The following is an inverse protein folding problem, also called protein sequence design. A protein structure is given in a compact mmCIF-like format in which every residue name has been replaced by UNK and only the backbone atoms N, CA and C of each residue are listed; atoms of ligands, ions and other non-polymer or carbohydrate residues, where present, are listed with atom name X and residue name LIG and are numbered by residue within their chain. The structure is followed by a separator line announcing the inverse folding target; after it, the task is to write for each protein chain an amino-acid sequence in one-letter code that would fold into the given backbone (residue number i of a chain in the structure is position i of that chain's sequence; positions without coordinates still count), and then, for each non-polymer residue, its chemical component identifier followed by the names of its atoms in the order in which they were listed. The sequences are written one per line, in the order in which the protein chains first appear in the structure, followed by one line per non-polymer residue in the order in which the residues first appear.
data_IF_856183043386
#
_entry.id   IF_856183043386
#
_cell.length_a   1.000
_cell.length_b   1.000
_cell.length_c   1.000
_cell.angle_alpha   90.00
_cell.angle_beta   90.00
_cell.angle_gamma   90.00
#
_symmetry.space_group_name_H-M   'P 1'
#
loop_
_entity.id
_entity.type
_entity.pdbx_description
1 polymer ?
#
# COMPACT_ATOMS: atom_id res chain seq x y z
N UNK A 1 1.73 -31.03 28.09
CA UNK A 1 0.84 -30.05 27.67
C UNK A 1 0.66 -28.63 27.95
N UNK A 2 1.38 -28.79 29.45
CA UNK A 2 1.53 -26.89 30.37
C UNK A 2 2.71 -26.04 29.45
N UNK A 3 3.67 -27.22 29.14
CA UNK A 3 5.01 -26.50 28.45
C UNK A 3 4.74 -25.28 26.91
N UNK A 4 3.91 -26.63 26.35
CA UNK A 4 3.19 -25.69 24.84
C UNK A 4 2.68 -24.23 24.69
N UNK A 5 1.98 -24.53 26.41
CA UNK A 5 0.87 -23.53 26.40
C UNK A 5 2.10 -22.50 27.28
N UNK A 6 2.70 -22.17 27.55
CA UNK A 6 3.37 -21.34 27.86
C UNK A 6 4.63 -20.50 26.75
N UNK A 7 5.19 -21.43 26.14
CA UNK A 7 5.55 -21.03 25.08
C UNK A 7 4.91 -20.31 23.31
N UNK A 8 3.31 -20.39 23.79
CA UNK A 8 2.45 -19.82 22.97
C UNK A 8 2.34 -18.71 23.46
N UNK A 9 2.14 -18.20 25.07
CA UNK A 9 2.20 -17.30 25.88
C UNK A 9 3.42 -16.32 25.59
N UNK A 10 4.14 -16.46 25.41
CA UNK A 10 4.95 -15.56 24.42
C UNK A 10 4.86 -14.37 24.19
N UNK A 11 5.05 -13.04 24.54
CA UNK A 11 5.11 -12.03 24.31
C UNK A 11 5.14 -11.77 22.80
N UNK A 12 3.40 -11.18 21.91
CA UNK A 12 3.80 -11.12 20.56
C UNK A 12 4.57 -9.90 20.52
N UNK A 13 6.09 -10.28 19.33
CA UNK A 13 6.58 -8.62 19.19
C UNK A 13 6.02 -7.76 18.34
N UNK A 14 4.51 -8.24 18.41
CA UNK A 14 4.33 -6.61 17.67
C UNK A 14 2.15 -7.00 18.32
N UNK A 15 2.09 -6.44 19.36
CA UNK A 15 0.47 -6.12 19.45
C UNK A 15 -0.40 -6.78 18.46
N UNK A 16 -1.36 -7.10 18.43
CA UNK A 16 -2.85 -7.14 17.70
C UNK A 16 -3.19 -5.92 17.41
N UNK A 17 -3.58 -5.87 15.83
CA UNK A 17 -4.58 -4.55 15.64
C UNK A 17 -5.51 -4.78 16.75
N UNK A 18 -6.04 -3.65 17.04
CA UNK A 18 -7.64 -2.93 18.02
C UNK A 18 -8.31 -2.46 17.21
N UNK A 19 -8.28 -2.43 15.71
CA UNK A 19 -9.31 -1.87 14.61
C UNK A 19 -8.59 -2.01 13.90
N UNK A 20 -10.07 -1.24 12.41
CA UNK A 20 -9.69 -1.90 11.16
C UNK A 20 -8.46 -1.44 10.77
N UNK A 21 -8.04 -2.58 9.62
CA UNK A 21 -6.82 -2.36 9.00
C UNK A 21 -7.69 -2.40 7.44
N UNK A 22 -6.66 -1.46 6.68
CA UNK A 22 -6.63 -0.88 5.05
C UNK A 22 -5.78 -2.41 4.46
N UNK A 23 -6.47 -2.71 3.30
CA UNK A 23 -5.95 -3.93 2.56
C UNK A 23 -4.51 -3.45 2.04
N UNK A 24 -4.22 -2.26 2.32
CA UNK A 24 -2.95 -1.38 1.74
C UNK A 24 -1.47 -2.10 2.89
N UNK A 25 -2.20 -1.50 3.60
CA UNK A 25 -1.68 -1.65 5.54
C UNK A 25 -1.62 -3.42 5.57
N UNK A 26 -2.16 -3.79 5.44
CA UNK A 26 -2.16 -5.44 5.57
C UNK A 26 -1.14 -5.65 4.61
N UNK A 27 -1.16 -5.01 3.17
CA UNK A 27 -0.01 -5.82 2.70
C UNK A 27 1.53 -5.69 3.04
N UNK A 28 1.55 -4.20 3.48
CA UNK A 28 3.02 -3.71 3.90
C UNK A 28 3.47 -4.62 5.40
N UNK A 29 2.26 -5.29 5.60
CA UNK A 29 2.81 -5.90 7.17
C UNK A 29 3.14 -7.53 6.60
N UNK A 30 2.33 -8.07 5.97
CA UNK A 30 2.03 -9.40 5.99
C UNK A 30 2.41 -9.81 4.06
N UNK A 31 2.40 -8.78 3.15
CA UNK A 31 2.58 -9.45 2.01
C UNK A 31 1.40 -9.74 1.27
N UNK A 32 1.83 -9.86 -0.17
CA UNK A 32 0.54 -10.29 -0.82
C UNK A 32 0.02 -12.14 -0.69
N UNK A 33 0.46 -12.75 -0.29
CA UNK A 33 -0.02 -13.92 0.15
C UNK A 33 -0.88 -13.81 0.98
N UNK A 34 -0.26 -13.26 1.91
CA UNK A 34 -1.42 -13.22 3.49
C UNK A 34 -2.64 -12.21 3.03
N UNK A 35 -2.48 -11.40 2.12
CA UNK A 35 -3.82 -10.73 1.80
C UNK A 35 -4.54 -11.78 0.81
N UNK A 36 -4.10 -11.85 0.07
CA UNK A 36 -4.87 -13.09 -1.07
C UNK A 36 -5.52 -14.02 0.34
N UNK A 37 -5.09 -14.77 1.16
CA UNK A 37 -5.51 -15.55 2.08
C UNK A 37 -7.23 -14.73 2.43
N UNK A 38 -6.41 -13.90 3.26
CA UNK A 38 -7.47 -13.39 4.06
C UNK A 38 -8.81 -12.41 2.99
N UNK A 39 -8.61 -12.13 1.41
CA UNK A 39 -9.29 -11.88 0.56
C UNK A 39 -10.60 -13.61 0.83
N UNK A 40 -9.92 -14.28 0.89
CA UNK A 40 -11.00 -15.39 0.33
C UNK A 40 -11.96 -16.08 1.75
N UNK A 41 -11.55 -15.48 3.03
CA UNK A 41 -12.16 -16.15 4.18
C UNK A 41 -13.57 -15.13 4.23
N UNK A 42 -14.45 -15.91 5.11
CA UNK A 42 -15.34 -15.48 5.34
C UNK A 42 -15.64 -14.68 6.49
N UNK A 43 -16.03 -13.94 7.47
CA UNK A 43 -16.03 -13.35 8.51
C UNK A 43 -16.43 -14.23 9.75
N UNK A 44 -15.19 -14.77 10.90
CA UNK A 44 -15.54 -15.65 11.98
C UNK A 44 -14.20 -16.40 11.73
N UNK A 45 -14.02 -16.80 10.30
CA UNK A 45 -13.12 -17.94 9.73
C UNK A 45 -11.33 -17.41 9.87
N UNK A 46 -10.93 -18.19 10.17
CA UNK A 46 -9.54 -18.48 9.96
C UNK A 46 -8.42 -19.16 9.22
N UNK A 47 -7.42 -18.65 8.61
CA UNK A 47 -6.47 -18.68 6.94
C UNK A 47 -5.71 -20.36 7.98
N UNK A 48 -5.43 -21.69 7.05
CA UNK A 48 -4.47 -22.27 6.86
C UNK A 48 -2.81 -21.08 7.62
N UNK A 49 -1.81 -22.02 7.92
CA UNK A 49 -0.52 -21.17 7.73
C UNK A 49 -0.24 -20.62 6.89
N UNK A 50 -0.26 -19.86 6.96
CA UNK A 50 0.33 -18.72 5.12
C UNK A 50 1.59 -18.65 5.22
N UNK A 51 2.88 -19.19 4.59
CA UNK A 51 4.28 -18.97 4.29
C UNK A 51 3.90 -17.68 3.52
N UNK A 52 4.54 -16.31 4.01
CA UNK A 52 4.65 -15.04 3.61
C UNK A 52 6.90 -14.69 3.42
N UNK A 53 6.59 -13.90 3.11
CA UNK A 53 8.45 -13.74 3.19
C UNK A 53 8.81 -13.44 4.63
N UNK A 54 8.51 -13.10 5.37
CA UNK A 54 8.98 -12.70 6.90
C UNK A 54 8.66 -14.13 8.10
N UNK A 55 7.73 -14.89 7.27
CA UNK A 55 7.43 -16.11 8.04
C UNK A 55 6.23 -16.65 8.14
N UNK A 56 5.69 -17.30 9.34
CA UNK A 56 4.32 -17.98 9.05
C UNK A 56 3.11 -17.22 9.51
N UNK A 57 2.18 -16.95 8.99
CA UNK A 57 0.94 -16.13 9.42
C UNK A 57 -0.21 -17.01 9.38
N UNK A 58 -1.01 -16.94 10.85
CA UNK A 58 -2.43 -17.31 10.96
C UNK A 58 -2.83 -16.13 11.13
N UNK A 59 -4.45 -15.54 10.26
CA UNK A 59 -4.62 -14.66 10.27
C UNK A 59 -6.25 -15.16 10.68
N UNK A 60 -7.60 -14.26 11.19
CA UNK A 60 -8.71 -14.78 12.10
C UNK A 60 -9.32 -13.26 11.35
N UNK A 61 -10.17 -13.52 10.08
CA UNK A 61 -11.35 -12.16 9.82
C UNK A 61 -12.19 -11.89 10.81
N UNK A 62 -12.17 -11.03 11.85
CA UNK A 62 -13.70 -10.90 12.83
C UNK A 62 -14.36 -10.16 11.50
N UNK A 63 -14.34 -9.35 10.96
CA UNK A 63 -15.46 -8.31 10.12
C UNK A 63 -14.62 -7.75 8.90
N UNK A 64 -15.85 -7.97 7.89
CA UNK A 64 -15.25 -6.66 6.32
C UNK A 64 -16.56 -6.04 6.34
N UNK A 65 -15.82 -4.72 5.93
CA UNK A 65 -16.87 -3.72 5.81
C UNK A 65 -16.92 -3.81 4.08
N UNK A 66 -18.05 -3.70 3.62
CA UNK A 66 -18.63 -3.98 2.18
C UNK A 66 -17.55 -3.34 1.17
N UNK A 67 -16.81 -2.98 0.48
CA UNK A 67 -16.17 -2.03 -0.45
C UNK A 67 -17.54 -1.47 -1.22
N UNK A 68 -17.97 0.16 -0.43
CA UNK A 68 -18.82 0.48 -1.78
C UNK A 68 -18.15 1.10 -2.97
N UNK A 69 -17.76 0.31 -3.72
CA UNK A 69 -17.29 0.41 -5.02
C UNK A 69 -18.19 1.96 -5.50
N UNK A 70 -17.79 3.65 -5.88
CA UNK A 70 -18.14 4.26 -6.37
C UNK A 70 -18.56 4.09 -7.81
N UNK A 71 -19.70 4.46 -8.38
CA UNK A 71 -20.23 4.32 -9.20
C UNK A 71 -19.64 5.20 -10.18
N UNK A 72 -19.06 5.01 -11.39
CA UNK A 72 -18.39 6.09 -12.50
C UNK A 72 -18.64 7.28 -12.54
N UNK A 73 -20.07 7.72 -12.23
CA UNK A 73 -20.47 9.35 -12.51
C UNK A 73 -19.87 9.53 -11.10
N UNK A 74 -20.09 9.27 -9.92
CA UNK A 74 -19.74 9.94 -8.44
C UNK A 74 -18.08 9.99 -8.83
N UNK A 75 -17.23 9.61 -9.54
CA UNK A 75 -15.89 9.46 -9.52
C UNK A 75 -15.47 10.18 -11.08
N UNK A 76 -16.47 10.79 -11.55
CA UNK A 76 -15.84 10.81 -12.85
C UNK A 76 -15.46 12.65 -13.18
N UNK A 77 -15.66 13.66 -12.26
CA UNK A 77 -15.18 14.49 -12.25
C UNK A 77 -14.05 15.05 -11.09
N UNK A 78 -13.77 13.84 -10.12
CA UNK A 78 -12.37 14.30 -9.49
C UNK A 78 -11.23 13.54 -10.32
N UNK A 79 -11.57 12.36 -11.02
CA UNK A 79 -10.99 11.54 -12.02
C UNK A 79 -10.61 12.52 -13.24
N UNK A 80 -11.35 12.86 -13.53
CA UNK A 80 -10.67 13.97 -15.02
C UNK A 80 -9.82 14.64 -14.65
N UNK A 81 -10.51 15.82 -13.28
CA UNK A 81 -8.94 16.70 -12.70
C UNK A 81 -7.85 16.04 -12.30
N UNK A 82 -7.51 14.72 -12.07
CA UNK A 82 -6.52 14.29 -11.21
C UNK A 82 -6.12 13.88 -12.86
N UNK A 83 -6.65 13.18 -13.95
CA UNK A 83 -5.88 13.10 -15.21
C UNK A 83 -5.70 14.57 -16.13
N UNK A 84 -6.18 15.28 -16.12
CA UNK A 84 -5.62 16.07 -16.65
C UNK A 84 -4.60 17.21 -15.72
N UNK A 85 -3.77 17.19 -14.29
CA UNK A 85 -3.16 17.48 -13.80
C UNK A 85 -1.95 16.87 -14.32
N UNK A 86 -2.40 15.36 -14.24
CA UNK A 86 -1.08 14.59 -14.45
C UNK A 86 -0.45 15.03 -15.77
N UNK A 87 -1.36 14.91 -17.03
CA UNK A 87 -1.19 15.39 -18.42
C UNK A 87 -0.34 16.88 -18.88
N UNK A 88 -0.93 17.84 -18.14
CA UNK A 88 -0.10 19.25 -18.02
C UNK A 88 1.31 18.72 -16.92
N UNK A 89 0.92 18.43 -16.49
CA UNK A 89 2.86 18.63 -15.59
C UNK A 89 3.38 17.31 -16.48
N UNK A 90 3.16 16.58 -17.15
CA UNK A 90 3.66 15.67 -17.94
C UNK A 90 4.36 16.11 -19.43
N UNK A 91 3.10 17.29 -19.37
CA UNK A 91 3.51 18.14 -20.91
C UNK A 91 4.78 19.31 -20.59
N UNK A 92 4.28 19.77 -19.60
CA UNK A 92 5.40 20.68 -18.94
C UNK A 92 7.10 20.31 -18.65
N UNK A 93 6.85 19.17 -18.51
CA UNK A 93 8.47 18.21 -17.81
C UNK A 93 8.98 18.08 -19.25
N UNK A 94 8.30 17.75 -20.36
CA UNK A 94 8.85 17.44 -22.24
C UNK A 94 9.28 18.58 -22.59
N UNK A 95 8.46 19.52 -22.63
CA UNK A 95 8.76 21.09 -22.64
C UNK A 95 10.07 21.71 -22.33
N UNK A 96 9.74 21.69 -20.99
CA UNK A 96 11.27 22.16 -20.47
C UNK A 96 12.50 21.48 -20.57
N UNK A 97 12.41 20.23 -20.70
CA UNK A 97 13.29 18.79 -20.78
C UNK A 97 13.83 19.28 -22.50
N UNK A 98 13.52 19.55 -23.51
CA UNK A 98 13.04 19.68 -24.73
C UNK A 98 13.70 21.25 -24.31
N UNK A 99 13.71 22.21 -24.35
CA UNK A 99 14.33 23.66 -23.68
C UNK A 99 15.49 23.80 -23.45
N UNK A 100 15.82 22.69 -22.16
CA UNK A 100 17.14 22.53 -21.56
C UNK A 100 17.82 21.90 -22.56
N UNK A 101 17.79 20.99 -23.31
CA UNK A 101 18.60 20.63 -24.29
C UNK A 101 19.10 21.61 -25.41
N UNK A 102 18.25 22.55 -25.64
CA UNK A 102 18.65 23.47 -26.96
C UNK A 102 19.42 24.68 -26.17
N UNK A 103 19.31 24.76 -24.94
CA UNK A 103 20.05 26.11 -24.17
C UNK A 103 21.26 25.49 -23.67
N UNK A 104 22.42 26.92 -23.96
CA UNK A 104 23.45 26.50 -22.83
C UNK A 104 23.16 27.26 -21.31
N UNK A 105 23.35 26.59 -20.68
CA UNK A 105 22.50 26.58 -19.17
C UNK A 105 23.80 26.29 -18.12
N UNK A 106 24.50 27.90 -17.52
CA UNK A 106 25.87 27.86 -16.90
C UNK A 106 25.06 28.10 -14.94
N UNK A 107 25.34 27.31 -14.11
CA UNK A 107 25.18 27.04 -12.52
C UNK A 107 25.90 27.96 -11.96
N UNK A 108 25.94 29.28 -12.06
CA UNK A 108 27.06 30.44 -11.06
C UNK A 108 27.22 29.66 -9.77
N UNK A 109 26.34 29.19 -9.01
CA UNK A 109 26.39 28.38 -7.78
C UNK A 109 26.47 27.62 -7.87
N UNK A 110 27.81 26.35 -7.76
CA UNK A 110 27.73 25.11 -7.72
C UNK A 110 27.21 23.92 -6.89
N UNK A 111 26.67 24.71 -5.46
CA UNK A 111 25.94 24.67 -4.75
C UNK A 111 24.33 24.06 -5.37
N UNK A 112 24.05 24.38 -6.14
CA UNK A 112 23.14 24.28 -6.99
C UNK A 112 23.03 23.09 -8.11
N UNK A 113 23.94 22.79 -8.53
CA UNK A 113 24.28 22.04 -9.38
C UNK A 113 23.57 20.60 -8.88
N UNK A 114 22.81 20.56 -9.11
CA UNK A 114 22.36 18.89 -8.65
C UNK A 114 22.89 17.82 -8.61
N UNK A 115 23.59 16.95 -7.51
CA UNK A 115 24.35 15.43 -7.53
C UNK A 115 23.22 14.43 -7.54
#
# INVERSE_FOLDING_TARGET
LAALAAELAAPLEQPLPAGPIEPALLRDRAGDRVVGAVAALAPGEVTDPVRALDGVWVVRLVSREPDQVPSLEQVWEPLVEQWRRREHEARLADELAKLRRGARIEIADPSLAGG
#
